data_IF_675376744617
#
_entry.id   IF_675376744617
#
_cell.length_a   1.000
_cell.length_b   1.000
_cell.length_c   1.000
_cell.angle_alpha   90.00
_cell.angle_beta   90.00
_cell.angle_gamma   90.00
#
_symmetry.space_group_name_H-M   'P 1'
#
loop_
_entity.id
_entity.type
_entity.pdbx_description
1 polymer ?
#
# COMPACT_ATOMS: atom_id res chain seq x y z
N UNK A 1 -34.67 -29.00 7.41
CA UNK A 1 -35.28 -28.33 7.58
C UNK A 1 -34.52 -27.11 7.91
N UNK A 2 -34.75 -25.32 7.51
CA UNK A 2 -34.04 -24.52 7.61
C UNK A 2 -32.78 -24.17 6.91
N UNK A 3 -33.25 -23.61 5.37
CA UNK A 3 -32.12 -22.92 4.37
C UNK A 3 -32.67 -21.57 4.72
N UNK A 4 -31.11 -20.92 5.36
CA UNK A 4 -31.96 -19.04 5.79
C UNK A 4 -30.92 -18.27 3.82
N UNK A 5 -31.75 -17.91 3.71
CA UNK A 5 -31.47 -17.12 2.38
C UNK A 5 -31.20 -15.61 3.12
N UNK A 6 -30.25 -14.80 2.39
CA UNK A 6 -30.68 -13.33 2.33
C UNK A 6 -30.16 -12.83 0.98
N UNK A 7 -30.92 -12.47 0.09
CA UNK A 7 -31.13 -11.43 -1.04
C UNK A 7 -30.61 -10.39 -0.30
N UNK A 8 -29.71 -9.53 -1.17
CA UNK A 8 -29.43 -8.17 -1.13
C UNK A 8 -29.08 -7.66 -2.95
N UNK A 9 -30.65 -7.32 -3.55
CA UNK A 9 -30.40 -6.76 -5.02
C UNK A 9 -30.06 -4.99 -4.55
N UNK A 10 -29.17 -4.75 -5.40
CA UNK A 10 -28.50 -3.76 -5.81
C UNK A 10 -28.38 -3.68 -7.01
N UNK A 11 -29.45 -3.14 -7.94
CA UNK A 11 -29.50 -2.49 -8.98
C UNK A 11 -29.56 -1.26 -9.08
N UNK A 12 -28.22 -0.37 -9.62
CA UNK A 12 -28.23 0.93 -9.85
C UNK A 12 -27.77 1.43 -10.90
N UNK A 13 -28.98 1.90 -11.97
CA UNK A 13 -28.76 2.90 -12.79
C UNK A 13 -27.48 3.37 -13.53
N UNK A 14 -27.27 3.78 -14.55
CA UNK A 14 -27.82 3.89 -15.28
C UNK A 14 -27.47 5.72 -15.83
N UNK A 15 -26.39 5.87 -17.10
CA UNK A 15 -25.51 6.27 -17.65
C UNK A 15 -25.78 6.60 -19.08
N UNK A 16 -26.72 6.50 -19.81
CA UNK A 16 -26.73 6.88 -21.08
C UNK A 16 -26.52 8.11 -21.20
N UNK A 17 -25.29 8.61 -22.09
CA UNK A 17 -24.77 9.66 -22.63
C UNK A 17 -25.32 10.26 -24.02
N UNK A 18 -26.62 10.31 -24.35
CA UNK A 18 -27.37 10.85 -25.36
C UNK A 18 -26.50 12.33 -25.74
N UNK A 19 -26.62 12.80 -27.08
CA UNK A 19 -26.33 13.87 -27.92
C UNK A 19 -25.58 14.82 -27.69
N UNK A 20 -24.39 14.59 -28.37
CA UNK A 20 -23.88 16.24 -29.22
C UNK A 20 -23.87 16.32 -31.06
N UNK A 21 -25.28 16.76 -31.48
CA UNK A 21 -25.05 16.64 -32.65
C UNK A 21 -24.33 18.00 -33.06
N UNK A 22 -23.20 17.26 -33.74
CA UNK A 22 -22.23 18.55 -33.92
C UNK A 22 -22.49 18.99 -35.53
N UNK A 23 -23.77 19.57 -35.75
CA UNK A 23 -24.16 20.63 -37.08
C UNK A 23 -22.94 21.62 -37.10
N UNK A 24 -22.27 21.98 -37.71
CA UNK A 24 -21.36 23.05 -38.32
C UNK A 24 -20.29 23.19 -38.97
N UNK A 25 -20.69 23.66 -39.61
CA UNK A 25 -20.16 24.23 -40.76
C UNK A 25 -18.66 23.63 -41.81
N UNK A 26 -18.83 23.30 -42.91
CA UNK A 26 -18.33 23.20 -44.12
C UNK A 26 -17.31 25.13 -44.30
N UNK A 27 -16.13 24.87 -43.54
CA UNK A 27 -15.13 26.27 -44.02
C UNK A 27 -14.62 25.24 -44.96
N UNK A 28 -14.79 25.34 -46.81
CA UNK A 28 -13.64 25.88 -47.49
C UNK A 28 -12.89 26.60 -47.80
N UNK A 29 -12.09 26.57 -48.02
CA UNK A 29 -11.31 28.11 -48.51
C UNK A 29 -9.83 28.59 -48.47
N UNK A 30 -8.78 28.25 -48.57
CA UNK A 30 -7.96 28.85 -48.12
C UNK A 30 -6.59 28.51 -47.88
N UNK A 31 -5.70 28.03 -48.95
CA UNK A 31 -4.17 28.30 -49.08
C UNK A 31 -4.19 29.26 -49.22
N UNK A 32 -3.73 30.23 -47.90
CA UNK A 32 -2.81 31.53 -48.10
C UNK A 32 -1.77 31.06 -47.20
N UNK A 33 -0.71 31.01 -48.86
CA UNK A 33 0.65 31.44 -48.34
C UNK A 33 0.59 33.02 -47.87
N UNK A 34 0.70 33.26 -46.68
CA UNK A 34 1.06 34.43 -46.04
C UNK A 34 1.92 34.03 -44.65
N UNK A 35 3.15 34.49 -44.99
CA UNK A 35 4.36 34.82 -44.06
C UNK A 35 3.90 35.61 -42.82
N UNK A 36 2.67 34.98 -42.40
CA UNK A 36 2.16 35.55 -40.80
C UNK A 36 3.08 35.63 -40.03
N UNK A 37 4.19 36.52 -40.30
CA UNK A 37 5.25 37.23 -39.02
C UNK A 37 4.80 37.16 -37.51
N UNK A 38 4.34 36.08 -37.34
CA UNK A 38 4.47 35.94 -35.61
C UNK A 38 5.04 36.90 -35.19
N UNK A 39 4.55 37.58 -34.55
CA UNK A 39 4.58 38.21 -33.45
C UNK A 39 6.25 38.03 -32.82
N UNK A 40 7.20 38.39 -32.54
CA UNK A 40 7.91 37.18 -32.21
C UNK A 40 7.35 37.42 -30.06
N UNK A 41 7.68 36.48 -29.50
CA UNK A 41 6.89 35.95 -28.61
C UNK A 41 7.74 37.12 -27.35
N UNK A 42 6.98 37.43 -26.94
CA UNK A 42 7.89 38.64 -25.46
C UNK A 42 8.68 37.90 -24.93
N UNK A 43 10.16 38.77 -24.19
CA UNK A 43 10.84 37.83 -23.27
C UNK A 43 10.33 37.13 -21.86
N UNK A 44 8.92 37.83 -21.45
CA UNK A 44 8.29 37.09 -20.62
C UNK A 44 7.68 36.39 -20.97
N UNK A 45 6.87 36.16 -22.12
CA UNK A 45 6.32 34.59 -22.57
C UNK A 45 7.53 33.99 -22.77
N UNK A 46 8.44 33.67 -23.22
CA UNK A 46 9.50 32.95 -23.16
C UNK A 46 10.23 32.58 -22.00
N UNK A 47 10.25 32.65 -21.21
CA UNK A 47 10.42 32.88 -19.76
C UNK A 47 9.65 31.98 -19.33
N UNK A 48 7.46 32.62 -19.11
CA UNK A 48 6.90 31.59 -18.33
C UNK A 48 6.89 30.17 -18.83
N UNK A 49 6.87 29.89 -20.66
CA UNK A 49 7.23 28.61 -21.48
C UNK A 49 8.13 28.24 -21.02
N UNK A 50 9.66 28.48 -20.84
CA UNK A 50 10.71 27.60 -20.28
C UNK A 50 10.53 27.23 -18.92
N UNK A 51 9.68 28.06 -17.89
CA UNK A 51 9.42 27.29 -16.73
C UNK A 51 8.30 26.31 -16.34
N UNK A 52 7.37 26.53 -17.35
CA UNK A 52 6.23 25.63 -17.79
C UNK A 52 7.24 24.15 -18.21
N UNK A 53 7.97 24.24 -19.23
CA UNK A 53 8.41 22.88 -19.93
C UNK A 53 9.61 22.22 -18.62
N UNK A 54 10.35 23.17 -17.95
CA UNK A 54 10.99 22.77 -16.80
C UNK A 54 10.35 21.98 -15.51
N UNK A 55 9.08 22.74 -15.54
CA UNK A 55 8.42 22.22 -13.94
C UNK A 55 7.64 20.56 -14.74
N UNK A 56 7.41 20.64 -15.68
CA UNK A 56 6.81 19.21 -16.65
C UNK A 56 7.85 18.48 -16.62
N UNK A 57 8.96 18.66 -16.70
CA UNK A 57 10.12 17.69 -16.82
C UNK A 57 10.67 17.02 -15.74
N UNK A 58 10.64 18.12 -14.51
CA UNK A 58 10.86 17.77 -13.15
C UNK A 58 9.59 16.71 -12.61
N UNK A 59 8.29 16.75 -13.31
CA UNK A 59 7.16 15.84 -12.65
C UNK A 59 7.70 14.68 -13.14
N UNK A 60 7.43 14.51 -14.52
CA UNK A 60 7.43 13.51 -15.39
C UNK A 60 8.86 12.74 -14.19
N UNK A 61 10.12 13.28 -14.48
CA UNK A 61 11.30 12.59 -13.64
C UNK A 61 11.40 12.36 -12.35
N UNK A 62 10.18 13.03 -11.42
CA UNK A 62 10.00 12.46 -10.00
C UNK A 62 9.45 11.37 -10.19
N UNK A 63 8.31 11.29 -10.78
CA UNK A 63 7.28 10.15 -11.36
C UNK A 63 7.78 8.74 -11.62
N UNK A 64 8.73 9.00 -12.55
CA UNK A 64 9.61 8.22 -12.86
C UNK A 64 10.98 7.70 -12.30
N UNK A 65 10.96 8.45 -11.48
CA UNK A 65 12.50 7.85 -10.42
C UNK A 65 11.28 6.84 -9.37
N UNK A 66 10.35 7.00 -8.67
CA UNK A 66 9.39 6.54 -7.97
C UNK A 66 9.04 5.87 -8.61
N UNK A 67 8.89 5.31 -9.80
CA UNK A 67 8.18 4.17 -10.09
C UNK A 67 9.80 2.83 -10.23
N UNK A 68 10.78 3.64 -10.71
CA UNK A 68 11.59 2.37 -10.42
C UNK A 68 12.09 1.80 -8.59
N UNK A 69 11.75 2.72 -7.89
CA UNK A 69 12.39 2.41 -6.63
C UNK A 69 11.60 1.12 -5.95
N UNK A 70 11.93 -0.36 -6.06
CA UNK A 70 11.64 -1.44 -5.60
C UNK A 70 11.26 -1.27 -3.89
N UNK A 71 10.12 -1.68 -3.95
CA UNK A 71 9.79 -1.54 -2.41
C UNK A 71 10.49 -2.19 -1.42
N UNK A 72 10.64 -1.48 -0.70
CA UNK A 72 11.68 -1.78 0.57
C UNK A 72 11.34 -3.51 1.44
N UNK A 73 11.66 -4.30 0.84
CA UNK A 73 11.08 -5.72 1.13
C UNK A 73 12.44 -6.29 2.64
N UNK A 74 11.79 -4.91 3.56
CA UNK A 74 12.43 -5.08 4.87
C UNK A 74 11.96 -6.47 5.73
N UNK A 75 11.82 -7.49 5.69
CA UNK A 75 11.53 -8.72 6.43
C UNK A 75 10.94 -8.24 7.85
N UNK A 76 9.59 -8.22 8.30
CA UNK A 76 9.38 -7.95 9.33
C UNK A 76 10.20 -8.91 10.99
N UNK A 77 10.33 -8.28 11.82
CA UNK A 77 10.69 -9.21 13.00
C UNK A 77 9.76 -9.18 13.94
N UNK A 78 10.11 -9.89 14.87
CA UNK A 78 9.43 -10.53 16.37
C UNK A 78 10.50 -10.25 17.13
N UNK A 79 9.97 -9.90 18.45
CA UNK A 79 10.26 -10.13 19.59
C UNK A 79 9.78 -10.19 20.81
N UNK A 80 10.39 -10.72 21.70
CA UNK A 80 9.92 -11.18 23.23
C UNK A 80 10.02 -9.70 23.93
N UNK A 81 8.51 -9.18 24.13
CA UNK A 81 8.26 -7.98 25.12
C UNK A 81 8.13 -7.75 26.82
N UNK A 82 7.68 -9.15 26.88
CA UNK A 82 7.43 -8.88 27.95
C UNK A 82 7.01 -10.68 28.58
N UNK A 83 7.85 -11.17 29.56
CA UNK A 83 7.21 -12.86 29.93
C UNK A 83 6.99 -12.65 31.95
N UNK A 84 5.77 -13.00 31.81
CA UNK A 84 4.85 -13.07 33.24
C UNK A 84 5.06 -14.65 33.55
N UNK A 85 5.26 -15.20 34.71
CA UNK A 85 5.50 -16.52 35.24
C UNK A 85 4.05 -16.48 36.04
N UNK A 86 3.38 -17.33 35.88
CA UNK A 86 1.90 -17.99 36.16
C UNK A 86 1.30 -18.63 37.46
N UNK A 87 0.50 -18.53 38.22
CA UNK A 87 0.40 -18.80 39.26
C UNK A 87 0.63 -20.43 39.28
N UNK A 88 0.37 -20.81 38.27
CA UNK A 88 0.70 -22.19 38.17
C UNK A 88 1.69 -22.51 37.48
N UNK A 89 2.86 -21.91 37.26
CA UNK A 89 4.72 -21.92 36.95
C UNK A 89 4.38 -21.88 35.47
N UNK A 90 3.49 -21.66 34.70
CA UNK A 90 3.67 -21.02 33.44
C UNK A 90 4.09 -20.08 33.06
N UNK A 91 4.68 -19.76 31.71
CA UNK A 91 4.63 -18.59 31.58
C UNK A 91 4.40 -17.32 30.44
N UNK A 92 3.19 -17.19 30.67
CA UNK A 92 2.91 -16.24 29.37
C UNK A 92 3.96 -14.82 28.88
N UNK A 93 4.21 -15.11 27.38
CA UNK A 93 4.99 -14.39 26.64
C UNK A 93 4.86 -13.72 25.62
N UNK A 94 4.41 -12.46 26.17
CA UNK A 94 4.00 -11.68 25.05
C UNK A 94 4.91 -11.16 23.85
N UNK A 95 4.89 -11.45 22.37
CA UNK A 95 5.53 -11.60 21.40
C UNK A 95 5.39 -9.89 20.58
N UNK A 96 5.96 -9.19 20.12
CA UNK A 96 5.70 -7.81 19.51
C UNK A 96 6.04 -8.31 17.90
N UNK A 97 5.53 -8.15 16.97
CA UNK A 97 5.82 -8.08 15.41
C UNK A 97 6.07 -6.75 15.34
N UNK A 98 6.94 -6.55 14.49
CA UNK A 98 7.52 -4.82 14.24
C UNK A 98 7.32 -5.10 12.26
N UNK A 99 6.73 -4.00 11.63
CA UNK A 99 7.09 -4.04 10.25
C UNK A 99 7.32 -2.84 9.65
N UNK A 100 8.65 -3.38 9.68
CA UNK A 100 9.60 -2.13 9.16
C UNK A 100 9.39 -1.96 7.56
N UNK A 101 8.50 -2.61 7.08
CA UNK A 101 8.50 -2.48 5.25
C UNK A 101 7.72 -1.11 5.04
N UNK A 102 7.26 -0.58 4.29
CA UNK A 102 6.32 0.52 3.17
C UNK A 102 5.51 -0.42 2.58
N UNK A 103 5.15 -1.59 2.60
CA UNK A 103 3.71 -2.25 2.10
C UNK A 103 3.35 -2.59 3.72
N UNK A 104 2.06 -3.02 3.92
CA UNK A 104 1.53 -3.35 4.67
C UNK A 104 1.56 -5.45 4.58
N UNK A 105 1.03 -6.13 6.03
CA UNK A 105 0.79 -7.29 5.85
C UNK A 105 -0.21 -7.61 6.12
N UNK A 106 -0.92 -8.55 5.33
CA UNK A 106 -1.83 -9.08 4.76
C UNK A 106 -1.70 -10.56 6.41
N UNK A 107 -1.21 -10.92 6.21
CA UNK A 107 -0.55 -11.85 7.05
C UNK A 107 0.73 -11.87 7.44
N UNK A 108 0.85 -12.62 8.77
CA UNK A 108 2.70 -12.83 9.35
C UNK A 108 2.63 -13.85 10.31
N UNK A 109 3.09 -15.65 10.64
CA UNK A 109 2.85 -16.26 11.38
C UNK A 109 4.35 -15.82 12.27
N UNK A 110 4.07 -15.92 13.85
CA UNK A 110 4.74 -15.55 14.82
C UNK A 110 5.07 -16.96 15.31
N UNK A 111 6.35 -17.59 15.84
CA UNK A 111 6.50 -18.52 16.36
C UNK A 111 7.20 -18.52 17.66
N UNK A 112 6.82 -19.22 18.86
CA UNK A 112 7.79 -18.73 19.96
C UNK A 112 8.61 -20.11 20.63
N UNK A 113 10.24 -19.53 20.56
CA UNK A 113 10.69 -21.31 20.69
C UNK A 113 10.71 -21.75 22.61
N UNK A 114 9.58 -21.73 22.99
CA UNK A 114 9.13 -22.13 24.17
C UNK A 114 8.64 -23.37 24.34
N UNK A 115 8.93 -24.64 23.44
CA UNK A 115 8.14 -25.63 23.42
C UNK A 115 8.51 -26.58 22.41
N UNK A 116 8.29 -27.77 22.34
CA UNK A 116 7.93 -29.09 20.62
C UNK A 116 6.63 -29.91 20.86
N UNK A 117 5.89 -29.15 19.67
CA UNK A 117 6.31 -28.49 18.47
C UNK A 117 6.39 -26.75 19.30
N UNK A 118 6.63 -25.94 18.31
CA UNK A 118 7.00 -24.36 19.17
C UNK A 118 5.70 -23.69 18.66
N UNK A 119 5.20 -23.49 19.35
CA UNK A 119 3.58 -22.67 19.74
C UNK A 119 3.70 -21.44 18.67
N UNK A 120 2.44 -21.11 17.20
CA UNK A 120 2.77 -20.35 16.72
C UNK A 120 1.46 -19.48 16.30
N UNK A 121 1.46 -17.98 15.80
CA UNK A 121 -0.03 -17.75 16.02
C UNK A 121 0.09 -16.70 14.81
N UNK A 122 -0.55 -16.83 13.72
CA UNK A 122 -0.98 -15.81 12.70
C UNK A 122 -1.62 -14.62 13.13
N UNK A 123 -1.03 -13.83 12.59
CA UNK A 123 -1.44 -11.98 12.68
C UNK A 123 -2.10 -11.41 11.65
N UNK A 124 -3.14 -10.94 11.52
CA UNK A 124 -3.53 -10.61 10.18
C UNK A 124 -3.67 -8.66 10.24
N UNK A 125 -3.54 -8.13 9.08
CA UNK A 125 -3.46 -6.71 8.76
C UNK A 125 -2.22 -6.22 9.79
N UNK A 126 -1.17 -5.92 9.71
CA UNK A 126 0.00 -5.37 10.23
C UNK A 126 0.25 -4.10 9.26
N UNK A 127 -0.24 -2.62 9.80
CA UNK A 127 0.45 -1.60 8.52
C UNK A 127 1.82 -1.46 8.65
N UNK A 128 2.17 -1.06 7.13
CA UNK A 128 3.73 -0.37 6.76
C UNK A 128 3.82 0.60 8.05
N UNK A 129 5.31 0.41 8.38
CA UNK A 129 5.92 1.05 9.60
C UNK A 129 5.14 0.45 11.01
N UNK A 130 4.01 -0.66 10.93
CA UNK A 130 3.31 -1.00 11.86
C UNK A 130 3.77 -1.84 12.92
N UNK A 131 3.07 -1.89 14.06
CA UNK A 131 3.09 -2.95 15.00
C UNK A 131 1.82 -3.91 15.81
N UNK A 132 2.29 -5.08 16.12
CA UNK A 132 1.22 -6.17 16.50
C UNK A 132 1.75 -6.98 17.43
N UNK A 133 0.55 -7.83 18.18
CA UNK A 133 1.38 -7.87 19.69
C UNK A 133 0.75 -9.81 19.32
N UNK A 134 1.49 -10.51 19.86
CA UNK A 134 0.59 -12.03 19.84
C UNK A 134 1.07 -12.26 21.54
N UNK A 135 0.40 -13.42 22.20
CA UNK A 135 0.40 -13.84 23.61
C UNK A 135 0.02 -15.37 23.52
N UNK A 136 1.32 -15.77 23.72
CA UNK A 136 1.78 -17.56 24.05
C UNK A 136 1.44 -17.87 25.71
N UNK A 137 1.17 -19.12 25.89
CA UNK A 137 1.76 -19.28 27.15
C UNK A 137 2.66 -20.96 26.93
N UNK A 138 3.85 -20.81 28.01
CA UNK A 138 4.78 -21.71 27.43
C UNK A 138 4.99 -22.11 28.71
N UNK A 139 6.01 -23.59 28.90
CA UNK A 139 5.37 -24.84 30.20
C UNK A 139 6.25 -24.18 31.08
N UNK A 140 6.20 -24.68 32.06
CA UNK A 140 6.99 -24.64 33.52
C UNK A 140 8.59 -24.46 33.04
N UNK A 141 9.70 -23.84 33.51
CA UNK A 141 10.89 -23.60 33.41
C UNK A 141 11.46 -22.78 32.59
N UNK A 142 10.49 -22.15 31.39
CA UNK A 142 11.20 -21.57 29.92
C UNK A 142 11.80 -20.19 30.75
N UNK A 143 12.92 -20.27 30.58
CA UNK A 143 13.96 -19.44 30.73
C UNK A 143 13.98 -17.86 29.80
N UNK A 144 14.42 -18.20 28.66
CA UNK A 144 14.42 -17.30 27.33
C UNK A 144 14.14 -18.06 26.25
N UNK A 145 12.38 -17.21 26.32
CA UNK A 145 11.69 -17.62 24.85
C UNK A 145 12.45 -16.94 23.74
N UNK A 146 12.58 -17.34 22.64
CA UNK A 146 12.35 -16.49 21.81
C UNK A 146 11.12 -16.38 20.80
N UNK A 147 11.37 -15.19 20.17
CA UNK A 147 9.78 -15.21 19.13
C UNK A 147 10.63 -14.93 17.80
N UNK A 148 9.84 -15.79 16.68
CA UNK A 148 10.66 -15.32 15.39
C UNK A 148 9.33 -15.12 14.34
N UNK A 149 9.79 -14.85 13.20
CA UNK A 149 8.63 -15.13 12.00
C UNK A 149 8.76 -15.54 10.95
N UNK A 150 8.47 -16.82 10.61
CA UNK A 150 8.24 -17.85 9.63
C UNK A 150 8.01 -17.99 8.54
N UNK A 151 6.44 -16.90 8.39
CA UNK A 151 6.00 -16.75 7.29
C UNK A 151 5.22 -15.08 7.09
N UNK A 152 5.32 -14.45 6.28
CA UNK A 152 4.75 -13.68 6.22
C UNK A 152 4.14 -13.35 4.19
N UNK A 153 3.21 -11.98 4.60
CA UNK A 153 1.93 -12.31 2.74
C UNK A 153 2.15 -11.03 3.31
N UNK A 154 2.57 -10.09 2.23
CA UNK A 154 2.82 -8.47 2.15
C UNK A 154 1.37 -8.58 1.47
N UNK A 155 0.78 -6.85 1.29
CA UNK A 155 -0.38 -6.74 1.11
C UNK A 155 -0.60 -5.75 -0.49
#
# INVERSE_FOLDING_TARGET
MSEGGTDSDDEQSGGEQSGGKQDGDEQSGGEQGGDEQRPAPSTAEKVLTGVSVLVTVLVFGYVAWHAVQPPSHVPPEAHVVETETLSNGSVLVRAKLVNRGDTGLISATVEVGCDQPQPSTSLSYVPAGGRSEATFVCPQGTTRPNATVTTWVPA
#
